data_IF_348926915122
#
_entry.id   IF_348926915122
#
_cell.length_a   1.000
_cell.length_b   1.000
_cell.length_c   1.000
_cell.angle_alpha   90.00
_cell.angle_beta   90.00
_cell.angle_gamma   90.00
#
_symmetry.space_group_name_H-M   'P 1'
#
loop_
_entity.id
_entity.type
_entity.pdbx_description
1 polymer ?
#
# COMPACT_ATOMS: atom_id res chain seq x y z
N UNK A 1 -4.18 7.13 22.44
CA UNK A 1 -4.84 6.92 21.42
C UNK A 1 -3.40 7.82 20.53
N UNK A 2 -2.96 7.57 20.44
CA UNK A 2 -1.89 8.36 19.70
C UNK A 2 -2.20 9.08 18.42
N UNK A 3 -1.42 9.98 18.16
CA UNK A 3 -1.56 10.89 17.23
C UNK A 3 -2.70 10.68 15.86
N UNK A 4 -3.06 11.00 15.46
CA UNK A 4 -3.80 10.63 13.97
C UNK A 4 -2.35 11.30 13.61
N UNK A 5 -2.32 10.36 12.14
CA UNK A 5 -1.61 11.22 11.43
C UNK A 5 -2.17 11.85 10.32
N UNK A 6 -1.57 12.86 9.91
CA UNK A 6 -2.27 13.45 8.65
C UNK A 6 -1.67 13.31 7.12
N UNK A 7 -2.57 12.62 6.82
CA UNK A 7 -2.06 12.64 5.08
C UNK A 7 -2.67 13.44 4.47
N UNK A 8 -1.96 13.83 3.03
CA UNK A 8 -2.22 14.53 2.10
C UNK A 8 -2.74 13.49 1.29
N UNK A 9 -2.97 14.88 0.29
CA UNK A 9 -3.52 14.02 -0.94
C UNK A 9 -2.97 13.13 -1.74
N UNK A 10 -1.35 13.48 -1.72
CA UNK A 10 -0.73 12.27 -2.61
C UNK A 10 -0.66 11.08 -1.60
N UNK A 11 -1.05 10.68 -0.04
CA UNK A 11 -0.72 9.67 0.91
C UNK A 11 -1.67 8.94 0.60
N UNK A 12 -2.68 9.70 0.47
CA UNK A 12 -3.83 9.04 -0.11
C UNK A 12 -4.19 8.68 -0.69
N UNK A 13 -3.55 8.92 -2.03
CA UNK A 13 -3.58 7.98 -3.46
C UNK A 13 -2.92 6.77 -3.54
N UNK A 14 -1.97 7.16 -2.89
CA UNK A 14 -0.88 5.76 -3.01
C UNK A 14 -1.46 5.02 -1.88
N UNK A 15 -2.74 5.07 -0.85
CA UNK A 15 -2.98 4.06 -0.24
C UNK A 15 -4.18 3.79 -0.98
N UNK A 16 -4.87 4.65 -1.70
CA UNK A 16 -6.22 3.66 -2.47
C UNK A 16 -5.32 2.67 -3.43
N UNK A 17 -3.98 3.60 -4.29
CA UNK A 17 -3.46 2.42 -5.35
C UNK A 17 -3.09 1.05 -4.96
N UNK A 18 -2.69 0.97 -3.41
CA UNK A 18 -1.72 -0.14 -3.30
C UNK A 18 -3.07 -1.30 -2.42
N UNK A 19 -4.16 -0.17 -2.10
CA UNK A 19 -5.49 -1.04 -1.59
C UNK A 19 -5.85 -1.83 -2.76
N UNK A 20 -6.08 -1.70 -4.24
CA UNK A 20 -6.30 -2.17 -5.10
C UNK A 20 -5.35 -2.96 -5.78
N UNK A 21 -3.95 -2.59 -5.92
CA UNK A 21 -3.04 -3.88 -6.15
C UNK A 21 -1.61 -3.68 -5.23
N UNK A 22 -1.91 -4.34 -4.08
CA UNK A 22 -0.78 -4.28 -3.31
C UNK A 22 1.28 -4.85 -4.08
N UNK A 23 0.80 -5.45 -4.80
CA UNK A 23 2.52 -5.48 -5.69
C UNK A 23 2.18 -4.39 -6.84
N UNK A 24 1.95 -3.13 -6.91
CA UNK A 24 2.19 -2.83 -8.09
C UNK A 24 3.61 -2.00 -7.71
N UNK A 25 4.46 -2.05 -8.95
CA UNK A 25 5.49 -2.14 -8.52
C UNK A 25 5.74 -0.38 -8.72
N UNK A 26 7.20 0.15 -7.52
CA UNK A 26 6.99 1.95 -7.15
C UNK A 26 7.10 2.25 -8.49
N UNK A 27 7.68 2.41 -9.10
CA UNK A 27 7.69 2.97 -10.94
C UNK A 27 5.96 3.27 -11.49
N UNK A 28 5.47 2.10 -11.21
CA UNK A 28 3.90 2.54 -11.68
C UNK A 28 3.34 3.20 -10.93
N UNK A 29 3.63 2.89 -9.15
CA UNK A 29 2.62 3.57 -8.38
C UNK A 29 2.98 5.46 -8.38
N UNK A 30 4.20 5.84 -8.71
CA UNK A 30 4.89 7.03 -8.96
C UNK A 30 4.48 7.78 -9.60
N UNK A 31 3.89 7.09 -11.10
CA UNK A 31 3.08 7.63 -12.31
C UNK A 31 1.72 7.77 -11.91
N UNK A 32 1.06 7.32 -11.36
CA UNK A 32 -0.13 7.49 -10.53
C UNK A 32 0.12 8.89 -10.12
N UNK A 33 1.11 9.12 -8.53
CA UNK A 33 0.76 10.02 -7.83
C UNK A 33 1.60 11.40 -8.43
N UNK A 34 2.09 11.20 -9.50
CA UNK A 34 3.06 12.13 -10.37
C UNK A 34 4.07 12.94 -9.18
N UNK A 35 4.89 11.60 -8.93
CA UNK A 35 5.59 11.92 -8.07
C UNK A 35 7.25 11.30 -9.19
N UNK A 36 7.96 11.65 -8.53
CA UNK A 36 9.24 10.61 -9.10
C UNK A 36 9.69 8.92 -7.71
N UNK A 37 10.12 8.49 -8.65
CA UNK A 37 10.62 7.22 -7.74
C UNK A 37 10.49 7.29 -6.50
N UNK A 38 11.92 8.13 -6.71
CA UNK A 38 12.52 7.49 -4.89
C UNK A 38 11.49 8.72 -3.83
N UNK A 39 10.62 9.70 -4.63
CA UNK A 39 9.61 10.37 -3.54
C UNK A 39 8.71 9.69 -3.09
N UNK A 40 8.00 9.29 -4.13
CA UNK A 40 7.12 7.73 -4.51
C UNK A 40 7.67 7.06 -3.11
N UNK A 41 8.96 5.85 -3.00
CA UNK A 41 9.53 4.95 -2.24
C UNK A 41 9.21 5.82 -1.08
N UNK A 42 10.04 6.82 -0.81
CA UNK A 42 9.98 7.58 0.45
C UNK A 42 8.72 7.68 1.32
N UNK A 43 7.40 8.32 0.72
CA UNK A 43 5.84 8.20 1.03
C UNK A 43 5.92 6.46 1.32
N UNK A 44 5.68 5.79 0.29
CA UNK A 44 5.19 4.48 0.97
C UNK A 44 5.80 4.09 1.92
N UNK A 45 7.66 4.55 2.25
CA UNK A 45 8.54 3.68 3.50
C UNK A 45 7.48 4.54 4.78
N UNK A 46 7.25 5.88 4.58
CA UNK A 46 6.79 6.83 5.75
C UNK A 46 5.61 5.89 6.10
N UNK A 47 4.69 5.45 5.23
CA UNK A 47 3.24 5.05 5.46
C UNK A 47 3.34 3.92 6.44
N UNK A 48 4.40 2.90 5.70
CA UNK A 48 4.63 1.56 6.60
C UNK A 48 5.26 1.49 7.37
N UNK A 49 6.16 2.69 8.01
CA UNK A 49 6.84 2.95 9.33
C UNK A 49 5.55 3.26 10.35
N UNK A 50 4.72 4.35 9.90
CA UNK A 50 4.22 5.12 10.97
C UNK A 50 2.69 4.24 11.06
N UNK A 51 2.31 2.83 10.42
CA UNK A 51 1.37 2.08 10.75
C UNK A 51 0.14 2.32 10.06
N UNK A 52 0.33 3.10 8.68
CA UNK A 52 -0.83 3.79 8.20
C UNK A 52 -1.37 2.06 7.27
N UNK A 53 0.01 1.66 6.90
CA UNK A 53 0.09 0.82 5.95
C UNK A 53 0.58 -0.55 6.94
N UNK A 54 -0.14 -1.13 7.22
CA UNK A 54 0.61 -2.32 8.17
C UNK A 54 0.76 -3.64 7.77
N UNK A 55 0.49 -3.25 6.29
CA UNK A 55 1.04 -5.03 5.84
C UNK A 55 0.53 -4.89 4.46
N UNK A 56 0.96 -6.80 4.11
CA UNK A 56 0.17 -6.52 2.59
C UNK A 56 -0.06 -8.01 2.64
N UNK A 57 -1.25 -8.61 2.12
CA UNK A 57 -1.70 -9.52 1.71
C UNK A 57 -2.05 -10.28 0.77
N UNK A 58 -1.79 -11.42 0.19
CA UNK A 58 -2.46 -11.97 -0.70
C UNK A 58 -4.39 -12.13 -0.74
N UNK A 59 -4.69 -12.12 -2.00
CA UNK A 59 -6.49 -12.19 -1.74
C UNK A 59 -6.23 -14.06 -2.72
N UNK A 60 -6.57 -14.76 -1.59
CA UNK A 60 -6.55 -16.42 -1.99
C UNK A 60 -7.86 -16.83 -1.97
N UNK A 61 -8.37 -17.78 -3.41
CA UNK A 61 -9.30 -18.70 -3.40
C UNK A 61 -8.75 -19.48 -2.64
N UNK A 62 -9.84 -20.16 -1.64
CA UNK A 62 -9.80 -21.34 -0.55
C UNK A 62 -9.71 -22.29 -1.51
N UNK A 63 -10.92 -22.48 -2.46
CA UNK A 63 -11.33 -23.55 -3.07
C UNK A 63 -9.77 -23.99 -3.73
N UNK A 64 -8.85 -23.04 -3.89
CA UNK A 64 -7.72 -24.01 -3.98
C UNK A 64 -6.83 -24.62 -3.53
N UNK A 65 -7.30 -25.01 -2.58
CA UNK A 65 -6.74 -25.84 -1.50
C UNK A 65 -7.10 -26.73 -0.51
N UNK A 66 -8.71 -27.01 -1.01
CA UNK A 66 -8.91 -27.90 -0.76
C UNK A 66 -10.00 -26.93 0.05
N UNK A 67 -10.28 -27.75 1.51
CA UNK A 67 -10.97 -27.78 2.49
C UNK A 67 -10.38 -26.63 3.46
N UNK A 68 -9.05 -26.66 3.19
CA UNK A 68 -8.17 -25.91 4.30
C UNK A 68 -7.39 -25.24 4.05
N UNK A 69 -7.24 -23.79 4.69
CA UNK A 69 -6.28 -23.14 4.53
C UNK A 69 -5.44 -22.92 5.60
N UNK A 70 -4.81 -23.35 6.69
CA UNK A 70 -4.50 -23.02 7.24
C UNK A 70 -3.37 -23.28 7.59
#
# INVERSE_FOLDING_TARGET
>A
MGKKLQLDEIDREIVLQLRKDGRMPNADLARHVSLSAPACLRRVKHLEDSGVIRGYRAVIDPAAFGHSLE
#
